data_IF_407499770095
#
_entry.id   IF_407499770095
#
_cell.length_a   1.000
_cell.length_b   1.000
_cell.length_c   1.000
_cell.angle_alpha   90.00
_cell.angle_beta   90.00
_cell.angle_gamma   90.00
#
_symmetry.space_group_name_H-M   'P 1'
#
loop_
_entity.id
_entity.type
_entity.pdbx_description
1 polymer ?
#
# COMPACT_ATOMS: atom_id res chain seq x y z
N UNK A 1 10.08 2.37 -7.87
CA UNK A 1 9.65 2.15 -6.44
C UNK A 1 9.14 0.99 -5.86
N UNK A 2 8.17 -0.18 -7.14
CA UNK A 2 8.52 -1.42 -6.09
C UNK A 2 9.57 -2.41 -5.90
N UNK A 3 10.75 -2.23 -6.26
CA UNK A 3 11.73 -2.83 -5.85
C UNK A 3 12.54 -2.00 -4.54
N UNK A 4 11.78 -0.95 -4.38
CA UNK A 4 12.66 -0.41 -3.07
C UNK A 4 12.66 -1.80 -1.62
N UNK A 5 14.06 -1.61 -1.36
CA UNK A 5 14.11 -2.94 0.02
C UNK A 5 12.91 -2.33 0.77
N UNK A 6 12.40 -3.44 1.61
CA UNK A 6 11.29 -3.03 2.39
C UNK A 6 10.14 -2.67 2.16
N UNK A 7 10.10 -2.21 0.56
CA UNK A 7 8.50 -1.26 0.72
C UNK A 7 7.69 -2.20 -0.26
N UNK A 8 7.36 -3.70 -0.70
CA UNK A 8 6.69 -4.20 -1.09
C UNK A 8 6.84 -5.71 -0.45
N UNK A 9 6.18 -6.67 0.48
CA UNK A 9 6.63 -7.64 0.82
C UNK A 9 7.00 -9.10 -0.55
N UNK A 10 5.78 -8.60 -0.95
CA UNK A 10 5.94 -9.68 -2.36
C UNK A 10 6.55 -9.74 -3.47
N UNK A 11 8.06 -8.61 -3.16
CA UNK A 11 9.10 -8.51 -3.72
C UNK A 11 10.06 -9.59 -2.80
N UNK A 12 10.14 -9.38 -1.26
CA UNK A 12 10.97 -10.54 -0.22
C UNK A 12 10.54 -11.83 -0.57
N UNK A 13 8.84 -11.76 -0.75
CA UNK A 13 8.52 -13.28 -0.71
C UNK A 13 8.64 -14.21 -1.71
N UNK A 14 9.32 -13.69 -2.85
CA UNK A 14 9.51 -13.76 -4.20
C UNK A 14 8.20 -14.22 -5.06
N UNK A 15 7.27 -13.45 -4.78
CA UNK A 15 5.68 -13.70 -5.50
C UNK A 15 5.89 -12.48 -6.86
N UNK A 16 6.56 -11.33 -6.84
CA UNK A 16 6.59 -10.37 -7.62
C UNK A 16 6.62 -10.93 -9.25
N UNK A 17 6.84 -11.96 -9.70
CA UNK A 17 6.57 -12.87 -11.33
C UNK A 17 6.04 -13.41 -11.23
N UNK A 18 4.80 -13.62 -10.77
CA UNK A 18 3.77 -14.90 -10.51
C UNK A 18 2.33 -14.04 -11.15
N UNK A 19 1.65 -15.01 -11.74
CA UNK A 19 0.65 -14.32 -12.32
C UNK A 19 -0.49 -14.07 -10.91
N UNK A 20 -0.50 -12.23 -11.16
CA UNK A 20 -1.47 -11.57 -10.66
C UNK A 20 -2.96 -12.06 -10.60
N UNK A 21 -3.10 -12.11 -9.53
CA UNK A 21 -5.20 -12.38 -9.44
C UNK A 21 -5.40 -11.24 -10.12
N UNK A 22 -6.82 -11.40 -10.44
CA UNK A 22 -7.75 -11.21 -11.15
C UNK A 22 -8.31 -9.76 -10.82
N UNK A 23 -8.47 -10.00 -9.05
CA UNK A 23 -8.86 -8.61 -8.45
C UNK A 23 -7.77 -7.34 -8.88
N UNK A 24 -6.17 -7.92 -7.75
CA UNK A 24 -5.89 -7.19 -7.74
C UNK A 24 -5.14 -6.40 -9.39
N UNK A 25 -5.42 -7.25 -10.29
CA UNK A 25 -5.25 -6.72 -11.76
C UNK A 25 -6.37 -5.36 -11.66
N UNK A 26 -7.31 -5.67 -11.74
CA UNK A 26 -8.66 -4.50 -12.29
C UNK A 26 -7.95 -3.53 -11.07
N UNK A 27 -7.71 -3.90 -10.01
CA UNK A 27 -7.87 -2.54 -8.95
C UNK A 27 -6.57 -2.00 -9.61
N UNK A 28 -5.31 -2.37 -9.49
CA UNK A 28 -4.26 -1.65 -10.43
C UNK A 28 -4.41 -0.68 -11.47
N UNK A 29 -5.84 -1.14 -12.68
CA UNK A 29 -6.38 -0.71 -13.65
C UNK A 29 -7.13 0.43 -13.25
N UNK A 30 -7.81 0.26 -12.13
CA UNK A 30 -8.44 1.25 -11.89
C UNK A 30 -7.70 2.13 -10.90
N UNK A 31 -6.90 2.25 -10.44
CA UNK A 31 -5.50 3.17 -10.06
C UNK A 31 -5.03 3.95 -10.83
N UNK A 32 -4.63 3.11 -12.00
CA UNK A 32 -3.92 3.81 -13.53
C UNK A 32 -4.94 4.76 -14.21
N UNK A 33 -6.35 4.35 -14.06
CA UNK A 33 -7.02 5.25 -14.39
C UNK A 33 -7.74 6.56 -13.77
N UNK A 34 -7.04 6.87 -12.61
CA UNK A 34 -7.22 7.92 -12.20
C UNK A 34 -7.90 7.56 -11.00
N UNK A 35 -8.29 6.32 -10.38
CA UNK A 35 -9.05 6.05 -8.73
C UNK A 35 -8.33 6.19 -7.67
N UNK A 36 -7.98 6.85 -6.79
CA UNK A 36 -7.16 7.13 -5.52
C UNK A 36 -8.28 7.26 -4.33
N UNK A 37 -8.86 6.14 -3.83
CA UNK A 37 -9.40 6.86 -2.83
C UNK A 37 -8.52 6.81 -1.64
N UNK A 38 -7.00 6.88 -1.46
CA UNK A 38 -6.30 6.77 -0.78
C UNK A 38 -5.93 8.69 -0.27
N UNK A 39 -6.60 9.73 -1.52
CA UNK A 39 -6.55 11.12 -1.41
C UNK A 39 -4.96 11.57 -1.43
N UNK A 40 -4.19 11.17 -2.72
CA UNK A 40 -3.00 11.18 -2.71
C UNK A 40 -1.78 11.14 -1.96
N UNK A 41 -2.36 9.86 -0.69
CA UNK A 41 -1.13 9.44 0.50
C UNK A 41 -0.10 8.57 -0.32
N UNK A 42 0.66 8.49 0.37
CA UNK A 42 2.45 8.23 0.14
C UNK A 42 2.54 6.81 0.58
N UNK A 43 1.91 6.84 2.00
CA UNK A 43 3.01 6.29 2.58
C UNK A 43 1.33 5.27 3.25
N UNK A 44 1.45 4.04 3.84
CA UNK A 44 0.48 3.42 4.70
C UNK A 44 0.93 2.15 5.48
N UNK A 45 -0.23 1.62 6.71
CA UNK A 45 0.41 0.65 7.40
C UNK A 45 -0.54 0.22 8.15
N UNK A 46 -0.97 -1.48 8.48
CA UNK A 46 -1.82 -1.81 9.73
C UNK A 46 -1.01 -1.57 11.23
N UNK A 47 -2.47 -0.65 11.33
CA UNK A 47 -2.12 0.03 12.87
C UNK A 47 -2.09 -1.61 14.21
N UNK A 48 -2.52 -2.39 13.91
CA UNK A 48 -2.52 -3.11 14.78
C UNK A 48 -1.08 -3.71 15.22
N UNK A 49 -0.27 -4.05 14.13
CA UNK A 49 1.13 -4.41 13.29
C UNK A 49 2.05 -3.40 13.41
N UNK A 50 2.11 -2.08 13.51
CA UNK A 50 3.17 -1.80 13.29
C UNK A 50 3.49 -0.72 14.68
N UNK A 51 4.66 -1.05 14.87
CA UNK A 51 5.54 -0.49 15.73
C UNK A 51 6.56 0.71 15.35
N UNK A 52 6.69 1.19 14.15
CA UNK A 52 7.75 1.96 14.03
C UNK A 52 6.72 3.71 14.27
N UNK A 53 7.57 4.29 15.07
CA UNK A 53 6.81 5.52 15.83
C UNK A 53 6.76 6.69 14.56
N UNK A 54 7.89 6.72 13.93
CA UNK A 54 8.00 7.52 12.51
C UNK A 54 6.60 7.73 11.94
N UNK A 55 6.23 6.30 11.68
CA UNK A 55 5.15 6.10 10.86
C UNK A 55 3.62 6.57 11.17
N UNK A 56 3.66 6.76 12.60
CA UNK A 56 2.66 7.49 13.36
C UNK A 56 2.55 8.82 13.15
N UNK A 57 3.88 9.30 12.75
CA UNK A 57 3.97 10.61 12.88
C UNK A 57 3.15 11.41 12.28
N UNK A 58 3.08 10.42 10.84
CA UNK A 58 2.51 11.22 9.70
C UNK A 58 0.82 11.56 9.67
N UNK A 59 0.57 12.46 9.00
CA UNK A 59 -0.83 13.37 9.11
C UNK A 59 -1.40 11.83 8.36
N UNK A 60 -2.79 11.97 9.66
CA UNK A 60 -3.80 10.62 9.00
C UNK A 60 -4.57 11.32 7.85
N UNK A 61 -4.57 10.26 6.50
CA UNK A 61 -5.75 10.91 5.55
C UNK A 61 -6.73 9.75 5.85
N UNK A 62 -6.71 9.26 5.68
CA UNK A 62 -7.85 7.99 5.85
C UNK A 62 -7.66 6.43 6.11
N UNK A 63 -8.78 5.46 6.47
CA UNK A 63 -8.56 4.13 6.45
C UNK A 63 -9.24 3.44 6.39
N UNK A 64 -8.88 2.39 4.73
CA UNK A 64 -9.72 1.36 4.71
C UNK A 64 -9.18 0.00 4.46
N UNK A 65 -10.38 -0.41 5.44
CA UNK A 65 -9.38 -2.05 5.94
C UNK A 65 -8.58 -1.85 6.87
N UNK A 66 -7.81 -2.89 6.70
CA UNK A 66 -6.73 -3.20 7.45
C UNK A 66 -5.68 -1.94 7.56
N UNK A 67 -5.71 -1.22 6.67
CA UNK A 67 -4.65 0.18 6.17
C UNK A 67 -5.02 1.33 6.95
N UNK A 68 -3.68 1.92 7.73
CA UNK A 68 -4.38 3.07 7.68
C UNK A 68 -3.16 4.15 6.76
N UNK A 69 -3.79 5.03 5.92
CA UNK A 69 -3.26 6.06 4.63
C UNK A 69 -2.72 6.79 5.07
N UNK A 70 -1.89 7.46 5.04
CA UNK A 70 -0.88 8.99 5.37
C UNK A 70 -0.20 9.73 4.40
N UNK A 71 0.00 11.14 4.88
CA UNK A 71 0.54 11.92 3.78
C UNK A 71 2.48 11.90 3.82
#
# INVERSE_FOLDING_TARGET
VIYQKGAFTAVSDGQINLTPNQTAYNAARDALNGWDPSYGSIYYFNPSTATNAWIWSRPHVVTIGKHRFCK
#
